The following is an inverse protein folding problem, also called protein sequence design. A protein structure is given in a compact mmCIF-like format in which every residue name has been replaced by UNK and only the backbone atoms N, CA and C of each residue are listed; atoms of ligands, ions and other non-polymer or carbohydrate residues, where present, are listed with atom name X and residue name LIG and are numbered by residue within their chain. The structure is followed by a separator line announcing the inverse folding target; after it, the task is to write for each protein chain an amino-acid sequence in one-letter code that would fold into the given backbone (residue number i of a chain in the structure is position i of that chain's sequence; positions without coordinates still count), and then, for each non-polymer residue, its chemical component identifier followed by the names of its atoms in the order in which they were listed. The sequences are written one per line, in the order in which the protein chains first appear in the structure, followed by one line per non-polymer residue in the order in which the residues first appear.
data_IF_846163545133
#
_entry.id   IF_846163545133
#
_cell.length_a   1.000
_cell.length_b   1.000
_cell.length_c   1.000
_cell.angle_alpha   90.00
_cell.angle_beta   90.00
_cell.angle_gamma   90.00
#
_symmetry.space_group_name_H-M   'P 1'
#
loop_
_entity.id
_entity.type
_entity.pdbx_description
1 polymer ?
#
# COMPACT_ATOMS: atom_id res chain seq x y z
N UNK A 1 19.87 -5.80 -35.93
CA UNK A 1 20.79 -4.78 -36.16
C UNK A 1 20.38 -3.45 -37.37
N UNK A 2 20.02 -2.53 -37.06
CA UNK A 2 19.76 -1.77 -35.35
C UNK A 2 19.14 -0.31 -36.00
N UNK A 3 18.21 0.16 -35.18
CA UNK A 3 18.43 1.50 -34.25
C UNK A 3 16.91 1.53 -33.53
N UNK A 4 16.71 0.79 -32.19
CA UNK A 4 17.30 2.10 -30.97
C UNK A 4 16.75 3.66 -31.22
N UNK A 5 15.28 3.79 -31.62
CA UNK A 5 14.80 5.17 -31.84
C UNK A 5 14.42 5.14 -30.21
N UNK A 6 15.00 5.40 -28.84
CA UNK A 6 14.69 5.38 -27.97
C UNK A 6 15.34 7.56 -28.18
N UNK A 7 14.32 8.38 -27.94
CA UNK A 7 14.62 9.68 -28.37
C UNK A 7 13.21 10.46 -27.50
N UNK A 8 13.01 10.91 -26.63
CA UNK A 8 12.82 11.73 -25.54
C UNK A 8 11.47 11.92 -25.65
N UNK A 9 10.22 11.53 -24.79
CA UNK A 9 9.00 12.02 -24.82
C UNK A 9 8.97 11.85 -22.67
N UNK A 10 9.74 13.20 -22.09
CA UNK A 10 9.12 13.72 -21.17
C UNK A 10 9.88 13.73 -19.79
N UNK A 11 10.28 13.82 -19.28
CA UNK A 11 11.46 14.14 -18.19
C UNK A 11 9.51 14.47 -17.00
N UNK A 12 9.20 13.17 -16.71
CA UNK A 12 7.70 12.87 -15.47
C UNK A 12 8.46 12.11 -14.51
N UNK A 13 9.74 12.35 -13.86
CA UNK A 13 10.44 11.20 -12.67
C UNK A 13 9.73 12.82 -11.94
N UNK A 14 9.15 12.82 -10.71
CA UNK A 14 9.42 13.31 -9.62
C UNK A 14 7.91 13.16 -8.72
N UNK A 15 7.42 12.52 -8.27
CA UNK A 15 6.48 12.24 -6.95
C UNK A 15 5.04 11.26 -7.78
N UNK A 16 4.97 9.71 -7.19
CA UNK A 16 4.55 8.61 -7.51
C UNK A 16 2.88 9.16 -7.51
N UNK A 17 2.47 9.29 -8.29
CA UNK A 17 0.74 9.18 -8.64
C UNK A 17 0.48 7.53 -9.05
N UNK A 18 -0.37 7.17 -7.91
CA UNK A 18 -0.71 5.77 -8.09
C UNK A 18 -1.89 5.53 -9.41
N UNK A 19 -1.33 5.40 -10.73
CA UNK A 19 -2.58 5.51 -11.76
C UNK A 19 -3.66 4.71 -11.30
N UNK A 20 -4.76 5.46 -11.95
CA UNK A 20 -6.22 4.79 -11.65
C UNK A 20 -6.68 3.50 -12.10
N UNK A 21 -6.00 2.87 -13.01
CA UNK A 21 -5.95 1.27 -12.73
C UNK A 21 -4.97 0.29 -11.88
N UNK A 22 -3.95 1.06 -11.36
CA UNK A 22 -3.21 0.35 -10.54
C UNK A 22 -4.56 0.59 -8.56
N UNK A 23 -4.94 1.61 -8.92
CA UNK A 23 -5.78 1.96 -7.71
C UNK A 23 -7.40 0.64 -7.72
N UNK A 24 -7.65 0.61 -9.15
CA UNK A 24 -8.86 -0.30 -9.69
C UNK A 24 -8.72 -1.98 -9.57
N UNK A 25 -7.34 -1.73 -9.85
CA UNK A 25 -6.52 -3.40 -9.09
C UNK A 25 -6.36 -3.87 -7.44
N UNK A 26 -6.23 -3.00 -6.90
CA UNK A 26 -6.14 -2.94 -5.50
C UNK A 26 -7.71 -2.82 -4.38
N UNK A 27 -8.62 -2.26 -5.44
CA UNK A 27 -10.39 -1.96 -4.88
C UNK A 27 -10.40 -3.58 -5.23
N UNK A 28 -10.00 -4.33 -6.33
CA UNK A 28 -9.98 -5.63 -6.39
C UNK A 28 -9.54 -6.89 -5.78
N UNK A 29 -8.52 -6.41 -5.11
CA UNK A 29 -7.51 -7.43 -4.54
C UNK A 29 -8.34 -7.13 -2.89
N UNK A 30 -8.65 -5.87 -2.18
CA UNK A 30 -9.47 -5.82 -1.11
C UNK A 30 -11.00 -6.53 -1.33
N UNK A 31 -11.50 -6.90 -2.69
CA UNK A 31 -12.46 -8.14 -2.80
C UNK A 31 -12.11 -9.36 -2.54
N UNK A 32 -11.24 -10.16 -2.66
CA UNK A 32 -10.45 -11.03 -2.59
C UNK A 32 -9.27 -11.60 -1.43
N UNK A 33 -8.60 -10.78 -0.92
CA UNK A 33 -7.28 -10.98 -0.39
C UNK A 33 -7.49 -11.20 0.63
N UNK A 34 -7.51 -11.74 1.87
CA UNK A 34 -7.69 -11.88 3.12
C UNK A 34 -6.34 -11.09 4.40
N UNK A 35 -5.24 -10.65 3.83
CA UNK A 35 -3.95 -10.88 4.72
C UNK A 35 -3.23 -9.66 3.26
N UNK A 36 -2.70 -8.52 3.60
CA UNK A 36 -2.29 -7.62 3.05
C UNK A 36 -1.10 -7.13 3.69
N UNK A 37 0.55 -6.87 2.59
CA UNK A 37 1.91 -6.43 3.32
C UNK A 37 1.48 -4.81 3.48
N UNK A 38 2.51 -4.36 3.88
CA UNK A 38 2.73 -2.93 4.18
C UNK A 38 2.38 -1.87 3.19
N UNK A 39 3.06 -2.16 2.17
CA UNK A 39 3.41 -1.66 0.78
C UNK A 39 1.66 -1.56 0.14
N UNK A 40 0.70 -2.61 0.11
CA UNK A 40 -0.52 -2.61 -0.24
C UNK A 40 -1.50 -1.61 0.71
N UNK A 41 -1.05 -1.78 1.85
CA UNK A 41 -1.75 -1.15 2.62
C UNK A 41 -1.34 0.21 2.49
N UNK A 42 -0.50 0.85 2.42
CA UNK A 42 0.03 1.94 1.89
C UNK A 42 -0.57 2.40 0.68
N UNK A 43 -0.68 2.04 -0.40
CA UNK A 43 -1.60 2.62 -1.90
C UNK A 43 -2.85 2.04 -1.46
N UNK A 44 -3.53 1.08 -0.52
CA UNK A 44 -4.74 1.16 -0.29
C UNK A 44 -5.21 2.30 0.23
N UNK A 45 -4.22 2.82 1.82
CA UNK A 45 -4.54 4.16 2.34
C UNK A 45 -4.40 5.26 1.78
N UNK A 46 -4.00 5.23 0.55
CA UNK A 46 -3.40 6.64 -0.38
C UNK A 46 -2.19 6.99 -0.05
N UNK A 47 -1.19 6.63 0.81
CA UNK A 47 0.28 6.75 1.21
C UNK A 47 1.28 6.33 -0.12
N UNK A 48 1.54 7.46 0.02
CA UNK A 48 3.23 7.04 -1.02
C UNK A 48 4.04 6.10 -0.54
N UNK A 49 4.38 5.71 0.75
CA UNK A 49 5.51 5.52 1.53
C UNK A 49 4.94 4.17 2.44
N UNK A 50 5.57 2.72 2.56
CA UNK A 50 5.12 1.41 3.80
C UNK A 50 5.46 2.22 4.69
N UNK A 51 6.16 3.23 5.10
CA UNK A 51 6.93 3.58 6.48
C UNK A 51 5.64 4.14 7.13
N UNK A 52 4.62 5.12 6.64
CA UNK A 52 3.49 5.85 7.34
C UNK A 52 2.54 4.69 7.58
N UNK A 53 2.66 3.52 7.35
CA UNK A 53 1.89 2.41 7.36
C UNK A 53 2.21 1.70 8.51
N UNK A 54 3.86 2.01 9.02
CA UNK A 54 4.86 1.17 10.36
C UNK A 54 4.45 2.39 11.25
N UNK A 55 3.83 3.65 11.08
CA UNK A 55 3.89 4.21 11.92
C UNK A 55 2.51 4.16 12.40
N UNK A 56 1.79 3.86 11.83
CA UNK A 56 0.22 3.51 12.18
C UNK A 56 0.62 2.08 12.94
N UNK A 57 0.93 1.27 12.79
CA UNK A 57 1.25 0.43 14.00
C UNK A 57 1.98 0.56 14.67
N UNK A 58 2.85 1.62 14.86
CA UNK A 58 3.44 1.66 16.67
C UNK A 58 2.55 2.78 17.11
N UNK A 59 1.59 3.57 16.52
CA UNK A 59 0.63 4.20 17.11
C UNK A 59 -0.61 3.19 17.26
N UNK A 60 -0.74 2.08 17.54
CA UNK A 60 -1.52 1.48 17.92
C UNK A 60 -2.85 1.59 17.14
N UNK A 61 -3.23 2.05 15.97
CA UNK A 61 -3.86 2.48 15.18
C UNK A 61 -4.90 1.81 13.87
N UNK A 62 -3.60 0.92 13.51
CA UNK A 62 -3.96 -0.28 12.97
C UNK A 62 -3.22 -1.99 13.26
N UNK A 63 -4.74 -3.08 13.60
CA UNK A 63 -4.28 -3.91 13.78
C UNK A 63 -3.13 -4.80 12.94
N UNK A 64 -2.30 -5.35 12.90
CA UNK A 64 -1.32 -6.39 12.27
C UNK A 64 -0.92 -7.61 13.12
N UNK A 65 -0.68 -8.59 12.17
CA UNK A 65 0.08 -9.82 12.34
C UNK A 65 1.69 -10.05 11.82
N UNK A 66 2.44 -10.41 13.50
CA UNK A 66 3.69 -10.45 13.13
C UNK A 66 4.03 -12.36 12.27
N UNK A 67 4.78 -11.94 11.04
CA UNK A 67 4.71 -13.42 10.88
C UNK A 67 6.57 -13.55 10.54
N UNK A 68 7.01 -14.55 10.47
CA UNK A 68 8.94 -15.18 10.62
C UNK A 68 9.41 -14.69 12.03
N UNK A 69 10.29 -14.75 11.81
CA UNK A 69 11.61 -14.76 13.23
C UNK A 69 12.58 -14.50 12.86
N UNK A 70 13.08 -13.26 14.22
CA UNK A 70 14.30 -12.75 13.90
C UNK A 70 14.51 -11.34 13.05
N UNK A 71 15.56 -12.01 12.08
CA UNK A 71 15.28 -10.45 10.79
C UNK A 71 14.84 -10.63 10.17
N UNK A 72 14.26 -11.80 9.74
CA UNK A 72 13.18 -12.40 8.58
C UNK A 72 11.82 -11.93 8.64
N UNK A 73 11.27 -10.92 10.19
CA UNK A 73 10.12 -10.51 10.76
C UNK A 73 9.24 -9.61 9.66
N UNK A 74 8.27 -9.98 9.27
CA UNK A 74 7.32 -9.19 8.50
C UNK A 74 5.87 -9.06 9.07
N UNK A 75 5.10 -7.65 8.43
CA UNK A 75 4.00 -7.50 9.05
C UNK A 75 3.01 -7.78 7.83
N UNK A 76 2.24 -8.57 8.57
CA UNK A 76 0.63 -8.89 7.37
C UNK A 76 -0.47 -7.96 8.08
N UNK A 77 -1.36 -7.56 7.72
CA UNK A 77 -2.43 -6.32 7.71
C UNK A 77 -3.68 -7.24 7.11
N UNK A 78 -4.40 -7.73 8.12
CA UNK A 78 -5.46 -8.35 8.14
C UNK A 78 -6.80 -7.71 7.06
N UNK A 79 -7.57 -8.05 6.26
CA UNK A 79 -8.07 -7.55 5.66
C UNK A 79 -9.39 -6.50 6.62
N UNK A 80 -9.61 -7.27 8.07
CA UNK A 80 -10.49 -6.31 8.41
C UNK A 80 -10.16 -5.35 9.49
N UNK A 81 -8.53 -5.76 9.80
CA UNK A 81 -7.69 -3.90 10.23
C UNK A 81 -7.89 -3.35 9.97
N UNK A 82 -7.64 -3.24 7.95
CA UNK A 82 -7.34 -2.18 7.25
C UNK A 82 -9.18 -1.74 6.77
N UNK A 83 -10.15 -2.82 6.74
CA UNK A 83 -11.02 -2.11 6.85
C UNK A 83 -11.39 -1.23 7.54
N UNK A 84 -11.37 -1.64 9.29
CA UNK A 84 -11.81 -1.27 10.52
C UNK A 84 -11.17 0.52 10.33
N UNK A 85 -9.76 0.24 10.03
CA UNK A 85 -9.28 1.82 10.02
C UNK A 85 -9.64 2.78 9.27
N UNK A 86 -9.93 2.11 7.93
CA UNK A 86 -10.66 3.03 6.94
C UNK A 86 -11.95 3.75 7.33
N UNK A 87 -12.78 2.80 7.83
CA UNK A 87 -14.13 2.81 8.24
C UNK A 87 -13.94 4.40 9.23
N UNK A 88 -13.15 4.12 10.45
CA UNK A 88 -13.13 4.95 11.73
C UNK A 88 -12.17 6.13 10.92
N UNK A 89 -11.53 6.33 9.94
CA UNK A 89 -11.06 7.58 9.57
C UNK A 89 -12.01 7.98 9.13
N UNK A 90 -12.87 7.84 7.80
CA UNK A 90 -14.18 8.04 7.37
C UNK A 90 -15.28 8.50 8.35
N UNK A 91 -15.74 8.23 9.61
CA UNK A 91 -16.33 8.64 10.52
C UNK A 91 -15.64 9.97 11.31
N UNK A 92 -14.33 10.42 11.24
CA UNK A 92 -13.77 11.38 11.86
C UNK A 92 -13.78 12.64 10.58
N UNK A 93 -14.33 12.87 9.84
CA UNK A 93 -14.40 13.65 8.95
C UNK A 93 -15.92 13.91 8.70
#
# INVERSE_FOLDING_TARGET
MGSVQRDWIVEMEEAGQVTSLEMQHYVRKMGTQLEFNATEVALILGYQRAESVYALCEAGRIGYLSRGKGKHRYYIFPRASVLKYLQESCNRI
#
